data_IF_749429961380
#
_entry.id   IF_749429961380
#
_cell.length_a   1.000
_cell.length_b   1.000
_cell.length_c   1.000
_cell.angle_alpha   90.00
_cell.angle_beta   90.00
_cell.angle_gamma   90.00
#
_symmetry.space_group_name_H-M   'P 1'
#
loop_
_entity.id
_entity.type
_entity.pdbx_description
1 polymer ?
#
# COMPACT_ATOMS: atom_id res chain seq x y z
N UNK A 1 18.33 12.05 -0.13
CA UNK A 1 18.32 10.79 -0.58
C UNK A 1 18.36 9.42 0.91
N UNK A 2 19.47 9.82 1.59
CA UNK A 2 20.02 8.97 2.83
C UNK A 2 19.10 8.27 3.47
N UNK A 3 17.97 9.16 4.04
CA UNK A 3 16.88 8.85 5.04
C UNK A 3 16.49 7.62 4.35
N UNK A 4 15.96 7.37 2.82
CA UNK A 4 15.23 6.44 2.64
C UNK A 4 16.33 4.88 2.40
N UNK A 5 17.08 5.04 1.97
CA UNK A 5 18.46 4.05 2.24
C UNK A 5 18.16 3.28 3.67
N UNK A 6 18.15 4.40 4.78
CA UNK A 6 18.15 3.90 6.43
C UNK A 6 17.01 3.28 6.05
N UNK A 7 15.79 4.11 5.84
CA UNK A 7 14.28 3.07 5.72
C UNK A 7 14.01 1.87 5.35
N UNK A 8 14.89 1.60 4.52
CA UNK A 8 14.71 0.69 3.02
C UNK A 8 15.70 -0.69 4.09
N UNK A 9 16.64 -0.04 4.65
CA UNK A 9 17.74 -1.27 5.22
C UNK A 9 16.76 -1.69 6.79
N UNK A 10 16.04 -0.74 7.14
CA UNK A 10 15.22 -1.24 8.55
C UNK A 10 14.19 -1.95 7.86
N UNK A 11 13.69 -1.43 7.29
CA UNK A 11 12.54 -2.84 6.75
C UNK A 11 12.61 -4.33 6.22
N UNK A 12 14.22 -4.28 6.11
CA UNK A 12 14.74 -5.73 5.59
C UNK A 12 15.22 -6.41 6.74
N UNK A 13 15.41 -5.43 7.90
CA UNK A 13 15.92 -6.23 9.15
C UNK A 13 14.90 -6.60 10.01
N UNK A 14 13.85 -5.66 9.70
CA UNK A 14 12.47 -6.06 10.49
C UNK A 14 11.90 -7.23 10.18
N UNK A 15 12.18 -7.23 8.62
CA UNK A 15 11.39 -8.84 8.24
C UNK A 15 12.44 -9.63 7.33
N UNK A 16 13.20 -10.46 8.51
CA UNK A 16 14.33 -11.41 8.06
C UNK A 16 13.42 -12.45 7.25
N UNK A 17 12.32 -13.28 8.16
CA UNK A 17 11.67 -14.22 7.67
C UNK A 17 10.74 -14.24 6.52
N UNK A 18 10.79 -12.64 5.85
CA UNK A 18 10.06 -12.24 4.75
C UNK A 18 10.63 -13.34 3.40
N UNK A 19 9.79 -13.56 2.32
CA UNK A 19 10.23 -14.88 1.83
C UNK A 19 11.13 -14.58 0.82
N UNK A 20 12.39 -14.98 0.14
CA UNK A 20 13.46 -14.66 -0.71
C UNK A 20 12.80 -13.78 -2.31
N UNK A 21 11.80 -14.24 -2.59
CA UNK A 21 10.79 -13.67 -3.49
C UNK A 21 10.49 -12.46 -3.66
N UNK A 22 9.73 -11.79 -2.37
CA UNK A 22 9.53 -10.81 -2.09
C UNK A 22 10.71 -9.63 -1.67
N UNK A 23 11.68 -10.12 -1.26
CA UNK A 23 13.03 -9.37 -0.47
C UNK A 23 13.42 -9.08 -2.09
N UNK A 24 13.27 -9.91 -3.00
CA UNK A 24 14.28 -9.82 -3.69
C UNK A 24 13.60 -8.43 -4.99
N UNK A 25 12.05 -8.83 -4.89
CA UNK A 25 11.33 -7.93 -5.79
C UNK A 25 11.34 -6.64 -5.28
N UNK A 26 11.77 -6.47 -3.46
CA UNK A 26 11.87 -5.09 -2.91
C UNK A 26 13.02 -4.91 -3.15
N UNK A 27 14.51 -5.69 -3.65
CA UNK A 27 15.59 -4.82 -4.12
C UNK A 27 15.59 -4.35 -5.15
N UNK A 28 14.77 -5.16 -6.21
CA UNK A 28 14.96 -4.21 -7.61
C UNK A 28 14.13 -3.24 -7.78
N UNK A 29 13.07 -3.21 -6.67
CA UNK A 29 12.31 -2.13 -6.79
C UNK A 29 13.04 -0.64 -6.24
N UNK A 30 13.59 -1.52 -5.43
CA UNK A 30 14.98 -0.16 -4.67
C UNK A 30 15.89 0.33 -5.60
N UNK A 31 16.19 -0.70 -6.20
CA UNK A 31 18.01 -0.15 -7.19
C UNK A 31 16.68 0.92 -8.67
N UNK A 32 15.57 0.17 -8.91
CA UNK A 32 14.74 1.05 -9.92
C UNK A 32 14.64 2.59 -9.26
N UNK A 33 14.14 2.37 -8.06
CA UNK A 33 13.59 4.30 -7.39
C UNK A 33 15.20 4.76 -7.59
N UNK A 34 16.48 4.27 -7.00
CA UNK A 34 17.76 5.18 -7.06
C UNK A 34 18.03 5.51 -8.27
N UNK A 35 17.48 4.54 -9.45
CA UNK A 35 17.96 4.93 -11.01
C UNK A 35 17.33 6.64 -11.40
N UNK A 36 15.94 6.05 -11.03
CA UNK A 36 14.63 7.34 -11.75
C UNK A 36 14.44 8.30 -11.16
N UNK A 37 15.16 8.27 -9.45
CA UNK A 37 14.53 9.17 -8.87
C UNK A 37 13.43 9.74 -8.50
N UNK A 38 13.52 10.61 -7.39
CA UNK A 38 11.99 11.65 -7.54
C UNK A 38 11.79 12.25 -9.22
N UNK A 39 10.11 12.66 -9.70
CA UNK A 39 10.34 13.24 -10.62
C UNK A 39 10.60 14.83 -10.89
N UNK A 40 11.04 15.34 -11.65
CA UNK A 40 11.42 16.93 -11.73
C UNK A 40 10.12 17.19 -12.24
N UNK A 41 10.46 19.04 -12.78
CA UNK A 41 9.62 19.70 -13.66
C UNK A 41 9.35 19.07 -15.09
N UNK A 42 10.59 18.42 -15.38
CA UNK A 42 10.88 17.99 -16.75
C UNK A 42 10.23 16.66 -17.25
N UNK A 43 9.40 16.13 -16.47
CA UNK A 43 8.76 15.20 -17.30
C UNK A 43 7.15 15.76 -16.73
N UNK A 44 6.85 15.47 -18.44
CA UNK A 44 5.51 16.32 -18.87
C UNK A 44 4.25 15.74 -17.77
N UNK A 45 4.15 14.41 -17.23
CA UNK A 45 3.52 13.97 -16.08
C UNK A 45 3.53 15.02 -14.70
N UNK A 46 4.60 15.02 -14.85
CA UNK A 46 5.03 16.16 -13.14
C UNK A 46 5.26 17.59 -13.28
N UNK A 47 5.04 17.81 -14.45
CA UNK A 47 5.29 19.38 -14.61
C UNK A 47 4.93 20.71 -13.39
N UNK A 48 3.87 20.20 -12.98
CA UNK A 48 2.93 20.77 -12.13
C UNK A 48 3.28 20.68 -10.41
N UNK A 49 4.16 19.64 -10.27
CA UNK A 49 4.21 19.06 -9.03
C UNK A 49 5.03 19.47 -8.28
N UNK A 50 5.32 19.72 -7.11
CA UNK A 50 6.70 20.24 -6.37
C UNK A 50 6.85 19.06 -5.30
N UNK A 51 7.83 18.21 -5.04
CA UNK A 51 8.33 17.41 -4.19
C UNK A 51 9.76 17.59 -3.85
N UNK A 52 9.86 18.92 -3.42
CA UNK A 52 10.59 19.97 -2.91
C UNK A 52 10.86 19.32 -0.74
N UNK A 53 9.61 19.17 -0.77
CA UNK A 53 9.43 19.24 0.34
C UNK A 53 9.51 17.44 0.70
N UNK A 54 8.98 16.99 0.15
CA UNK A 54 9.65 15.29 0.47
C UNK A 54 10.84 15.22 0.08
N UNK A 55 11.39 15.78 -0.40
CA UNK A 55 13.28 15.63 -0.66
C UNK A 55 14.00 16.16 0.84
N UNK A 56 13.08 17.68 1.54
CA UNK A 56 14.14 17.98 2.46
C UNK A 56 13.72 16.85 4.05
N UNK A 57 12.36 16.47 3.84
CA UNK A 57 12.18 16.35 5.49
C UNK A 57 12.14 14.83 5.43
N UNK A 58 12.70 14.11 6.35
CA UNK A 58 12.81 12.49 6.90
C UNK A 58 11.68 12.31 7.43
N UNK A 59 11.28 10.90 7.04
CA UNK A 59 10.16 10.30 7.02
C UNK A 59 10.91 8.85 7.89
N UNK A 60 10.02 8.29 8.31
CA UNK A 60 10.01 6.72 8.95
C UNK A 60 8.97 6.07 8.26
N UNK A 61 9.04 4.93 8.38
CA UNK A 61 8.27 3.71 7.59
C UNK A 61 6.82 3.74 8.59
N UNK A 62 5.40 3.78 9.04
CA UNK A 62 4.78 3.39 9.91
C UNK A 62 4.82 2.38 9.94
N UNK A 63 4.64 1.63 11.53
CA UNK A 63 4.66 -0.08 11.50
C UNK A 63 3.58 -0.40 12.38
N UNK A 64 2.84 -1.42 12.38
CA UNK A 64 2.20 -1.77 13.39
C UNK A 64 1.52 -1.18 14.54
N UNK A 65 2.62 -1.17 15.54
CA UNK A 65 3.15 -0.58 16.43
C UNK A 65 2.40 1.09 16.51
N UNK A 66 2.43 1.69 15.35
CA UNK A 66 2.23 3.17 15.20
C UNK A 66 0.80 3.34 14.96
N UNK A 67 0.21 2.36 15.03
CA UNK A 67 -1.35 2.26 14.95
C UNK A 67 -2.22 3.31 16.47
N UNK A 68 -2.72 4.42 16.53
CA UNK A 68 -3.35 5.09 17.21
C UNK A 68 -5.13 4.09 17.88
N UNK A 69 -5.46 4.44 19.15
CA UNK A 69 -6.46 4.30 19.31
C UNK A 69 -7.37 4.17 18.46
N UNK A 70 -8.19 3.47 18.24
CA UNK A 70 -9.07 3.29 16.67
C UNK A 70 -10.46 4.19 17.12
N UNK A 71 -10.63 5.13 16.09
CA UNK A 71 -11.13 6.20 16.31
C UNK A 71 -12.90 6.12 16.64
N UNK A 72 -14.00 6.52 17.70
CA UNK A 72 -14.77 6.11 17.36
C UNK A 72 -15.78 6.42 16.31
N UNK A 73 -15.24 7.50 15.60
CA UNK A 73 -16.01 8.04 14.48
C UNK A 73 -15.34 7.86 13.18
N UNK A 74 -15.49 7.00 11.85
CA UNK A 74 -14.47 6.75 10.85
C UNK A 74 -15.10 8.01 10.14
N UNK A 75 -13.80 9.03 9.87
CA UNK A 75 -14.42 10.23 9.01
C UNK A 75 -14.29 9.84 7.48
N UNK A 76 -15.28 10.05 6.71
CA UNK A 76 -15.69 9.97 4.98
C UNK A 76 -16.48 8.84 5.09
N UNK A 77 -16.92 7.90 6.12
CA UNK A 77 -18.09 6.57 6.42
C UNK A 77 -18.99 7.03 4.93
N UNK A 78 -19.68 6.37 4.02
CA UNK A 78 -20.81 6.23 3.27
C UNK A 78 -21.55 5.43 3.59
N UNK A 79 -22.81 5.83 3.99
CA UNK A 79 -23.77 5.09 4.22
C UNK A 79 -23.98 3.89 3.38
N UNK A 80 -24.54 2.84 3.72
CA UNK A 80 -24.87 2.03 2.88
C UNK A 80 -23.66 1.26 1.55
N UNK A 81 -22.50 1.39 2.50
CA UNK A 81 -21.53 0.81 2.08
C UNK A 81 -20.68 -0.40 3.01
N UNK A 82 -19.80 -1.11 2.17
CA UNK A 82 -18.92 -2.07 2.60
C UNK A 82 -17.47 -1.19 2.96
N UNK A 83 -17.19 -0.78 4.34
CA UNK A 83 -16.15 0.16 4.71
C UNK A 83 -15.12 -1.32 4.82
N UNK A 84 -13.36 -0.93 3.90
CA UNK A 84 -12.33 -1.51 3.93
C UNK A 84 -11.32 -0.30 4.86
N UNK A 85 -11.24 -0.94 6.41
CA UNK A 85 -10.35 0.34 6.81
C UNK A 85 -9.23 0.38 6.91
N UNK A 86 -8.03 1.05 6.21
CA UNK A 86 -6.65 0.94 6.53
C UNK A 86 -6.34 2.42 6.96
N UNK A 87 -5.83 1.75 8.33
CA UNK A 87 -5.03 2.81 9.43
C UNK A 87 -3.44 3.15 9.38
N UNK A 88 -2.99 4.37 8.94
CA UNK A 88 -1.57 4.85 8.95
C UNK A 88 -0.83 3.36 8.03
N UNK A 89 -1.53 2.86 6.88
CA UNK A 89 -0.90 2.08 5.94
C UNK A 89 -1.82 0.36 6.28
N UNK A 90 -2.46 0.47 7.49
CA UNK A 90 -2.20 -1.12 8.02
C UNK A 90 -3.73 -1.33 8.18
N UNK A 91 -4.30 -2.75 7.36
CA UNK A 91 -5.92 -2.89 7.37
C UNK A 91 -5.94 -3.47 8.56
N UNK A 92 -7.49 -2.46 8.66
CA UNK A 92 -8.02 -3.03 10.31
C UNK A 92 -9.43 -3.69 10.48
N UNK A 93 -9.37 -5.13 10.18
CA UNK A 93 -10.48 -6.11 10.19
C UNK A 93 -11.09 -5.96 10.68
N UNK A 94 -11.01 -5.45 12.55
CA UNK A 94 -12.15 -5.04 13.10
C UNK A 94 -13.10 -3.92 13.49
N UNK A 95 -12.76 -3.25 12.26
CA UNK A 95 -13.75 -2.27 11.60
C UNK A 95 -14.55 -2.33 9.94
N UNK A 96 -13.98 -3.83 9.99
CA UNK A 96 -14.25 -4.16 8.56
C UNK A 96 -15.38 -5.34 8.38
N UNK A 97 -16.28 -4.96 7.59
CA UNK A 97 -17.71 -5.79 7.44
C UNK A 97 -17.82 -6.29 6.36
N UNK A 98 -17.25 -7.40 5.93
CA UNK A 98 -17.44 -7.88 4.07
C UNK A 98 -18.60 -8.58 4.19
N UNK A 99 -19.45 -7.99 2.81
CA UNK A 99 -20.55 -9.21 2.41
C UNK A 99 -19.99 -10.40 2.12
N UNK A 100 -21.21 -11.39 1.93
CA UNK A 100 -20.32 -12.63 1.22
C UNK A 100 -20.14 -12.58 -0.10
N UNK A 101 -19.11 -13.52 0.12
CA UNK A 101 -18.56 -13.31 -1.56
C UNK A 101 -16.80 -12.96 -1.82
N UNK A 102 -17.07 -11.75 -0.88
CA UNK A 102 -15.47 -11.12 -0.80
C UNK A 102 -14.41 -11.33 0.58
N UNK A 103 -13.12 -11.36 -0.06
CA UNK A 103 -12.37 -11.83 1.15
C UNK A 103 -11.12 -10.95 1.17
N UNK A 104 -10.66 -11.05 2.59
CA UNK A 104 -9.26 -9.96 2.37
C UNK A 104 -8.46 -10.45 2.82
N UNK A 105 -6.60 -10.76 2.01
CA UNK A 105 -5.98 -11.47 1.92
C UNK A 105 -4.56 -10.38 2.06
N UNK A 106 -3.79 -10.75 2.98
CA UNK A 106 -2.50 -9.70 3.42
C UNK A 106 -1.94 -10.30 1.61
N UNK A 107 -0.53 -9.26 1.31
CA UNK A 107 -0.23 -8.82 0.52
C UNK A 107 0.93 -10.09 -0.02
N UNK A 108 1.10 -10.37 1.41
CA UNK A 108 2.60 -11.72 1.22
C UNK A 108 1.47 -13.25 0.62
N UNK A 109 0.21 -13.39 1.36
CA UNK A 109 -0.56 -14.49 0.85
C UNK A 109 -0.90 -14.40 -0.58
N UNK A 110 -1.17 -12.87 -1.26
CA UNK A 110 -1.62 -12.85 -2.65
C UNK A 110 -0.91 -13.08 -3.40
N UNK A 111 0.79 -12.76 -2.95
CA UNK A 111 1.79 -12.98 -3.66
C UNK A 111 2.22 -14.27 -4.55
N UNK A 112 1.67 -15.19 -3.60
CA UNK A 112 1.49 -16.42 -4.13
C UNK A 112 0.84 -17.10 -4.81
N UNK A 113 -0.19 -16.60 -4.88
CA UNK A 113 -1.41 -16.86 -5.37
C UNK A 113 -1.14 -16.03 -7.18
N UNK A 114 -1.00 -14.90 -7.28
CA UNK A 114 -0.29 -14.03 -8.16
C UNK A 114 0.45 -13.24 -7.85
N UNK A 115 1.82 -13.47 -8.15
CA UNK A 115 2.92 -12.64 -7.95
C UNK A 115 3.35 -11.33 -8.91
N UNK A 116 3.02 -11.81 -10.26
CA UNK A 116 3.06 -11.31 -11.50
C UNK A 116 2.38 -9.22 -11.23
N UNK A 117 1.40 -9.46 -9.84
CA UNK A 117 0.66 -8.38 -9.95
C UNK A 117 1.43 -7.02 -9.60
N UNK A 118 2.52 -7.58 -8.88
CA UNK A 118 3.87 -6.98 -8.01
C UNK A 118 5.01 -6.59 -8.99
N UNK A 119 4.55 -6.92 -10.58
CA UNK A 119 6.33 -6.81 -11.58
C UNK A 119 6.36 -5.31 -11.31
N UNK A 120 7.50 -4.69 -12.00
CA UNK A 120 7.76 -3.38 -12.13
C UNK A 120 7.90 -3.43 -13.89
N UNK A 121 8.16 -4.63 -14.55
CA UNK A 121 8.18 -4.72 -16.28
C UNK A 121 7.70 -3.62 -16.91
N UNK A 122 8.38 -3.01 -17.49
CA UNK A 122 8.38 -1.93 -17.93
C UNK A 122 7.85 -0.48 -17.72
N UNK A 123 7.33 -0.32 -16.31
CA UNK A 123 6.96 0.72 -15.64
C UNK A 123 8.53 1.72 -15.48
N UNK A 124 7.69 2.87 -15.63
CA UNK A 124 8.62 4.41 -15.40
C UNK A 124 8.51 4.85 -14.08
N UNK A 125 7.37 4.83 -13.53
CA UNK A 125 7.42 5.41 -12.41
C UNK A 125 7.94 4.92 -11.12
N UNK A 126 8.39 6.01 -10.66
CA UNK A 126 9.20 5.83 -9.71
C UNK A 126 8.14 5.93 -8.39
N UNK A 127 7.58 6.37 -8.25
CA UNK A 127 6.80 5.92 -6.64
C UNK A 127 6.03 4.40 -6.61
N UNK A 128 5.80 4.16 -7.71
CA UNK A 128 5.28 2.95 -7.99
C UNK A 128 6.42 1.75 -7.35
N UNK A 129 8.07 2.40 -7.93
CA UNK A 129 9.29 1.58 -7.96
C UNK A 129 9.09 1.42 -6.54
N UNK A 130 8.82 2.80 -5.32
CA UNK A 130 9.34 3.38 -3.99
C UNK A 130 8.26 2.23 -3.37
N UNK A 131 6.80 2.63 -3.60
CA UNK A 131 6.10 2.48 -3.23
C UNK A 131 6.10 0.23 -3.14
N UNK A 132 6.66 -0.26 -4.30
CA UNK A 132 6.98 -1.49 -3.87
C UNK A 132 8.30 -2.19 -3.69
N UNK A 133 9.36 -1.13 -3.26
CA UNK A 133 10.45 -1.50 -2.43
C UNK A 133 9.91 -1.23 -0.96
N UNK A 134 8.99 -0.31 -0.75
CA UNK A 134 9.25 0.38 0.88
C UNK A 134 7.26 -0.27 1.46
N UNK A 135 7.16 -0.98 0.38
CA UNK A 135 5.75 -1.51 0.99
C UNK A 135 5.44 -2.19 2.55
N UNK A 136 5.33 -1.94 3.29
CA UNK A 136 5.16 -2.60 4.70
C UNK A 136 3.74 -2.65 5.16
N UNK A 137 2.56 -2.97 3.95
CA UNK A 137 1.63 -2.98 4.57
C UNK A 137 0.50 -3.34 3.29
N UNK A 138 -0.09 -4.19 3.17
CA UNK A 138 -1.49 -4.17 1.88
C UNK A 138 -2.20 -5.26 2.28
N UNK A 139 -3.48 -5.04 1.50
CA UNK A 139 -4.51 -6.21 1.14
C UNK A 139 -4.59 -6.43 0.08
N UNK A 140 -4.64 -8.09 -0.58
CA UNK A 140 -5.74 -8.09 -1.94
C UNK A 140 -7.29 -8.57 -1.34
N UNK A 141 -8.07 -7.78 -1.99
CA UNK A 141 -9.22 -7.72 -1.94
C UNK A 141 -10.13 -8.41 -3.12
N UNK A 142 -10.39 -10.24 -2.58
CA UNK A 142 -11.47 -10.72 -3.74
C UNK A 142 -12.72 -11.15 -3.54
N UNK A 143 -12.67 -10.62 -4.94
CA UNK A 143 -14.20 -11.36 -5.19
C UNK A 143 -14.35 -12.19 -5.96
N UNK A 144 -15.29 -13.29 -5.19
CA UNK A 144 -15.16 -14.75 -5.65
C UNK A 144 -16.17 -14.74 -6.80
N UNK A 145 -15.68 -15.49 -7.83
CA UNK A 145 -16.75 -16.05 -9.38
C UNK A 145 -18.02 -15.87 -8.71
N UNK A 146 -19.00 -15.56 -9.98
CA UNK A 146 -20.45 -15.71 -9.94
C UNK A 146 -21.21 -14.89 -8.61
N UNK A 147 -20.43 -13.58 -7.98
CA UNK A 147 -20.58 -13.41 -6.94
C UNK A 147 -21.22 -11.92 -7.33
N UNK A 148 -22.46 -10.94 -6.31
CA UNK A 148 -23.26 -9.80 -6.97
C UNK A 148 -22.88 -9.48 -5.53
N UNK A 149 -22.49 -8.35 -5.41
CA UNK A 149 -22.31 -7.15 -4.07
C UNK A 149 -22.87 -6.01 -4.81
N UNK A 150 -24.18 -5.95 -4.12
CA UNK A 150 -25.00 -5.20 -3.95
C UNK A 150 -24.87 -3.32 -3.61
N UNK A 151 -23.87 -3.74 -2.72
CA UNK A 151 -23.82 -2.13 -2.14
C UNK A 151 -21.87 -1.96 -2.52
N UNK A 152 -21.72 -0.62 -2.73
CA UNK A 152 -20.40 -0.69 -2.73
C UNK A 152 -19.19 -1.39 -2.11
N UNK A 153 -18.15 -1.19 -2.23
CA UNK A 153 -17.21 -1.22 -1.20
C UNK A 153 -16.25 -0.12 -1.53
N UNK A 154 -16.34 0.00 -0.05
CA UNK A 154 -15.67 1.60 0.61
C UNK A 154 -13.82 1.13 0.99
N UNK A 155 -13.36 1.60 0.64
CA UNK A 155 -11.83 1.62 0.89
C UNK A 155 -11.62 2.96 1.74
N UNK A 156 -11.24 2.81 2.73
CA UNK A 156 -10.90 4.11 3.49
C UNK A 156 -9.41 4.31 3.55
N UNK A 157 -8.25 4.86 3.21
CA UNK A 157 -7.15 5.47 4.02
C UNK A 157 -7.33 6.79 5.05
N UNK A 158 -6.86 6.03 5.97
CA UNK A 158 -6.78 7.02 6.95
C UNK A 158 -5.41 7.09 7.48
N UNK A 159 -4.76 8.27 7.60
CA UNK A 159 -3.75 8.97 8.08
C UNK A 159 -3.77 9.97 9.42
N UNK A 160 -3.19 9.56 10.51
CA UNK A 160 -3.23 10.13 11.79
C UNK A 160 -2.32 10.84 11.98
N UNK A 161 -2.28 11.98 12.58
CA UNK A 161 -1.46 13.04 13.15
C UNK A 161 -0.26 12.31 14.68
N UNK A 162 0.48 11.43 13.64
CA UNK A 162 1.35 11.48 14.93
C UNK A 162 2.22 12.32 15.12
N UNK A 163 3.28 12.59 16.00
CA UNK A 163 4.45 13.49 16.79
C UNK A 163 5.34 13.61 15.64
N UNK A 164 5.50 12.05 15.22
CA UNK A 164 6.38 11.97 13.65
C UNK A 164 6.28 12.16 12.53
N UNK A 165 7.24 12.65 11.36
CA UNK A 165 6.93 12.50 10.04
C UNK A 165 6.85 11.14 9.84
N UNK A 166 5.52 10.26 9.07
CA UNK A 166 5.38 9.18 9.06
C UNK A 166 4.80 8.66 7.53
N UNK A 167 5.64 7.72 6.85
CA UNK A 167 5.06 7.34 5.67
C UNK A 167 4.66 6.19 5.50
N UNK A 168 3.72 6.10 4.77
CA UNK A 168 3.05 4.92 4.10
C UNK A 168 3.02 4.57 3.28
N UNK A 169 3.64 2.91 2.72
CA UNK A 169 3.37 1.94 1.37
C UNK A 169 2.33 1.34 1.12
N UNK A 170 1.04 1.77 1.81
CA UNK A 170 0.44 0.38 1.37
C UNK A 170 0.32 0.07 0.01
N UNK A 171 -0.18 -1.45 -0.49
CA UNK A 171 -0.63 -1.97 -1.52
C UNK A 171 -1.64 -2.63 -1.33
N UNK A 172 -3.17 -2.01 -2.25
CA UNK A 172 -3.67 -2.48 -2.42
C UNK A 172 -4.20 -3.35 -4.24
N UNK A 173 -4.57 -4.54 -3.96
CA UNK A 173 -4.48 -5.16 -5.50
C UNK A 173 -6.39 -5.52 -5.34
N UNK A 174 -7.20 -5.78 -5.66
CA UNK A 174 -8.57 -5.87 -6.32
C UNK A 174 -8.63 -7.20 -7.48
N UNK A 175 -8.92 -8.18 -7.06
CA UNK A 175 -9.02 -9.22 -8.14
C UNK A 175 -10.63 -9.57 -8.08
N UNK A 176 -11.13 -9.44 -9.28
CA UNK A 176 -12.78 -9.56 -9.44
C UNK A 176 -12.76 -10.96 -10.32
N UNK A 177 -13.52 -12.05 -9.39
CA UNK A 177 -13.64 -13.56 -10.16
C UNK A 177 -14.32 -13.42 -11.28
N UNK A 178 -14.76 -14.13 -11.73
CA UNK A 178 -15.56 -14.74 -13.76
C UNK A 178 -17.23 -14.11 -12.57
N UNK A 179 -17.56 -13.46 -13.77
CA UNK A 179 -19.40 -13.01 -13.66
C UNK A 179 -19.57 -12.63 -12.36
N UNK A 180 -18.55 -12.01 -11.91
CA UNK A 180 -18.30 -11.53 -10.68
C UNK A 180 -19.03 -9.98 -10.78
N UNK A 181 -20.03 -9.30 -9.74
CA UNK A 181 -19.83 -7.82 -9.87
C UNK A 181 -19.46 -7.05 -8.31
N UNK A 182 -19.25 -6.22 -8.55
CA UNK A 182 -18.59 -5.35 -7.11
C UNK A 182 -18.70 -3.85 -7.72
#
# INVERSE_FOLDING_TARGET
>A
MNYLQHQFQALLDHRQDERKEIRSLRKTAFDRFNLLGFPTKKWEEWQFTDFSEIKKNEYRLAWSDDLPKIPKHIPGLIPDTHPIIIINGHYQPQLTKLPVGVSVKSHEDFFLIDGDVYSLNGNKNPFLALNTALMNSGIALIVEPDSIIENPIQIIHLTTALSDQLMNHPRLVVQIGKNAQA
#
